data_IF_818516658461
#
_entry.id   IF_818516658461
#
_cell.length_a   1.000
_cell.length_b   1.000
_cell.length_c   1.000
_cell.angle_alpha   90.00
_cell.angle_beta   90.00
_cell.angle_gamma   90.00
#
_symmetry.space_group_name_H-M   'P 1'
#
loop_
_entity.id
_entity.type
_entity.pdbx_description
1 polymer ?
#
# COMPACT_ATOMS: atom_id res chain seq x y z
N UNK A 1 -43.83 40.27 -33.89
CA UNK A 1 -44.12 38.87 -35.06
C UNK A 1 -44.86 38.27 -33.54
N UNK A 2 -45.23 37.26 -34.10
CA UNK A 2 -45.99 35.97 -33.84
C UNK A 2 -44.88 35.28 -32.46
N UNK A 3 -45.30 34.48 -31.56
CA UNK A 3 -46.46 34.04 -30.85
C UNK A 3 -45.91 33.00 -29.86
N UNK A 4 -46.61 32.82 -28.80
CA UNK A 4 -46.29 32.15 -27.43
C UNK A 4 -47.92 31.40 -27.08
N UNK A 5 -48.17 30.21 -26.74
CA UNK A 5 -48.97 29.29 -26.55
C UNK A 5 -48.57 27.91 -25.45
N UNK A 6 -49.19 26.84 -24.45
CA UNK A 6 -50.27 26.66 -24.00
C UNK A 6 -51.15 26.34 -23.13
N UNK A 7 -51.44 26.70 -22.20
CA UNK A 7 -52.48 26.12 -21.13
C UNK A 7 -52.79 24.55 -21.87
N UNK A 8 -53.65 23.29 -20.71
CA UNK A 8 -53.84 23.55 -19.65
C UNK A 8 -54.31 21.59 -19.35
N UNK A 9 -54.77 22.20 -17.72
CA UNK A 9 -55.25 20.89 -16.70
C UNK A 9 -56.20 19.93 -17.72
N UNK A 10 -56.48 18.88 -17.11
CA UNK A 10 -57.77 18.08 -16.89
C UNK A 10 -57.51 16.69 -16.12
N UNK A 11 -57.86 15.50 -14.61
CA UNK A 11 -58.88 15.86 -13.90
C UNK A 11 -59.60 14.54 -13.95
N UNK A 12 -60.03 14.13 -13.22
CA UNK A 12 -61.30 13.02 -12.59
C UNK A 12 -61.63 11.59 -13.32
N UNK A 13 -61.95 11.04 -12.12
CA UNK A 13 -62.40 9.69 -12.66
C UNK A 13 -63.89 9.25 -12.24
N UNK A 14 -64.74 8.40 -12.05
CA UNK A 14 -65.08 6.91 -11.84
C UNK A 14 -65.60 5.73 -11.73
N UNK A 15 -65.26 4.46 -11.45
CA UNK A 15 -66.03 3.60 -10.84
C UNK A 15 -67.11 2.21 -11.43
N UNK A 16 -66.74 1.45 -11.22
CA UNK A 16 -67.69 0.30 -10.86
C UNK A 16 -68.91 -0.38 -12.33
N UNK A 17 -69.47 -1.63 -12.65
CA UNK A 17 -69.28 -2.93 -11.88
C UNK A 17 -69.91 -4.09 -12.77
N UNK A 18 -70.02 -5.34 -12.48
CA UNK A 18 -70.39 -6.87 -12.27
C UNK A 18 -71.33 -7.40 -12.75
N UNK A 19 -71.74 -8.70 -13.22
CA UNK A 19 -72.10 -9.69 -13.30
C UNK A 19 -72.80 -10.33 -14.11
N UNK A 20 -73.63 -12.02 -14.06
CA UNK A 20 -74.42 -13.38 -14.72
C UNK A 20 -73.23 -13.61 -15.33
N UNK A 21 -73.52 -15.03 -15.33
CA UNK A 21 -74.05 -16.73 -15.66
C UNK A 21 -74.42 -16.90 -17.27
N UNK A 22 -74.42 -18.03 -17.23
CA UNK A 22 -74.01 -19.55 -16.71
C UNK A 22 -74.41 -20.46 -17.75
N UNK A 23 -74.11 -21.86 -17.34
CA UNK A 23 -74.75 -23.11 -17.61
C UNK A 23 -73.57 -23.31 -19.07
N UNK A 24 -73.45 -25.18 -18.79
CA UNK A 24 -72.84 -25.74 -20.13
C UNK A 24 -72.56 -27.28 -19.81
N UNK A 25 -72.86 -28.63 -19.70
CA UNK A 25 -72.71 -29.99 -18.72
C UNK A 25 -71.64 -30.73 -20.24
N UNK A 26 -71.28 -30.87 -20.84
CA UNK A 26 -70.86 -32.38 -21.17
C UNK A 26 -69.09 -32.66 -21.00
N UNK A 27 -69.29 -34.43 -21.22
CA UNK A 27 -67.84 -34.80 -20.85
C UNK A 27 -68.49 -36.70 -21.57
N UNK A 28 -67.07 -37.42 -21.67
CA UNK A 28 -65.70 -37.40 -22.05
C UNK A 28 -65.27 -37.58 -23.17
N UNK A 29 -63.96 -37.33 -23.62
CA UNK A 29 -62.74 -38.26 -24.87
C UNK A 29 -61.68 -37.61 -24.62
N UNK A 30 -60.52 -38.98 -24.55
CA UNK A 30 -59.33 -38.26 -24.12
C UNK A 30 -58.97 -38.06 -25.69
N UNK A 31 -57.68 -37.76 -25.65
CA UNK A 31 -56.61 -37.85 -26.53
C UNK A 31 -54.95 -37.01 -26.30
N UNK A 32 -54.17 -37.16 -26.03
CA UNK A 32 -52.82 -36.76 -25.70
C UNK A 32 -52.09 -35.92 -26.55
N UNK A 33 -52.38 -34.98 -26.23
CA UNK A 33 -50.71 -34.59 -27.32
C UNK A 33 -50.35 -32.95 -26.29
N UNK A 34 -48.89 -33.11 -25.97
CA UNK A 34 -48.02 -31.55 -26.01
C UNK A 34 -48.79 -30.65 -25.73
N UNK A 35 -47.86 -30.27 -24.37
CA UNK A 35 -48.14 -28.86 -24.04
C UNK A 35 -46.54 -28.27 -23.99
N UNK A 36 -46.51 -27.11 -24.73
CA UNK A 36 -44.81 -26.75 -25.47
C UNK A 36 -43.95 -26.36 -23.93
N UNK A 37 -43.12 -26.93 -24.21
CA UNK A 37 -41.61 -25.42 -23.25
C UNK A 37 -41.42 -24.48 -24.14
N UNK A 38 -41.10 -23.04 -23.59
CA UNK A 38 -40.88 -21.90 -24.43
C UNK A 38 -39.28 -22.28 -24.88
N UNK A 39 -39.35 -21.60 -25.88
CA UNK A 39 -38.00 -21.53 -26.78
C UNK A 39 -36.42 -20.91 -26.22
N UNK A 40 -36.11 -21.23 -25.23
CA UNK A 40 -35.19 -20.08 -25.08
C UNK A 40 -34.09 -19.87 -26.16
N UNK A 41 -33.82 -18.81 -26.65
CA UNK A 41 -32.76 -18.92 -28.27
C UNK A 41 -31.65 -18.67 -28.17
N UNK A 42 -31.01 -19.71 -27.53
CA UNK A 42 -29.76 -20.04 -27.86
C UNK A 42 -28.90 -18.42 -28.69
N UNK A 43 -28.65 -17.28 -28.65
CA UNK A 43 -28.34 -16.27 -28.86
C UNK A 43 -26.50 -16.70 -28.86
N UNK A 44 -25.92 -16.80 -30.12
CA UNK A 44 -24.16 -16.93 -29.93
C UNK A 44 -23.61 -15.27 -29.50
N UNK A 45 -22.99 -15.25 -28.24
CA UNK A 45 -22.29 -14.68 -28.72
C UNK A 45 -20.93 -15.32 -28.24
N UNK A 46 -20.09 -14.62 -28.91
CA UNK A 46 -18.37 -14.91 -28.73
C UNK A 46 -17.20 -14.08 -28.88
N UNK A 47 -16.85 -13.72 -27.40
CA UNK A 47 -15.93 -12.52 -27.23
C UNK A 47 -15.86 -12.35 -25.84
N UNK A 48 -14.21 -12.41 -25.69
CA UNK A 48 -13.87 -11.62 -24.42
C UNK A 48 -13.93 -11.44 -23.34
N UNK A 49 -14.67 -12.81 -22.66
CA UNK A 49 -14.06 -12.95 -21.14
C UNK A 49 -13.79 -14.35 -20.90
N UNK A 50 -12.85 -14.29 -21.00
CA UNK A 50 -11.43 -15.40 -20.61
C UNK A 50 -9.99 -14.57 -19.86
N UNK A 51 -10.10 -13.63 -18.87
CA UNK A 51 -8.68 -13.09 -17.85
C UNK A 51 -9.17 -12.93 -16.65
N UNK A 52 -9.81 -13.69 -15.89
CA UNK A 52 -10.29 -13.11 -14.73
C UNK A 52 -10.64 -14.55 -13.62
N UNK A 53 -9.65 -15.34 -13.93
CA UNK A 53 -9.90 -16.74 -12.90
C UNK A 53 -8.33 -17.22 -12.74
N UNK A 54 -7.30 -16.71 -12.76
CA UNK A 54 -5.93 -17.43 -12.14
C UNK A 54 -5.67 -17.25 -10.77
N UNK A 55 -5.34 -18.23 -9.59
CA UNK A 55 -5.39 -18.12 -8.43
C UNK A 55 -3.97 -16.87 -8.33
N UNK A 56 -4.76 -16.16 -7.27
CA UNK A 56 -4.11 -14.67 -6.92
C UNK A 56 -2.76 -15.41 -6.05
N UNK A 57 -2.85 -16.69 -5.34
CA UNK A 57 -1.43 -17.56 -4.79
C UNK A 57 -1.18 -18.31 -5.80
N UNK A 58 -0.08 -17.70 -6.67
CA UNK A 58 0.70 -18.16 -7.62
C UNK A 58 1.91 -19.32 -7.45
N UNK A 59 2.10 -20.22 -8.11
CA UNK A 59 2.60 -21.20 -7.56
C UNK A 59 4.23 -21.13 -7.46
N UNK A 60 4.58 -21.66 -5.98
CA UNK A 60 6.15 -20.92 -6.18
C UNK A 60 7.14 -21.63 -7.12
N UNK A 61 8.32 -21.63 -7.43
CA UNK A 61 9.44 -21.44 -8.54
C UNK A 61 10.70 -21.23 -7.64
N UNK A 62 11.43 -22.80 -7.18
CA UNK A 62 12.74 -22.90 -7.22
C UNK A 62 13.72 -22.14 -7.74
N UNK A 63 14.29 -21.55 -6.90
CA UNK A 63 15.70 -21.03 -7.52
C UNK A 63 16.69 -20.71 -6.57
N UNK A 64 18.37 -20.21 -7.56
CA UNK A 64 19.52 -20.06 -6.24
C UNK A 64 19.22 -19.67 -4.52
N UNK A 65 19.41 -20.34 -4.15
CA UNK A 65 19.84 -19.91 -2.56
C UNK A 65 18.17 -20.24 -1.62
N UNK A 66 17.92 -20.86 -2.06
CA UNK A 66 16.20 -21.71 -1.49
C UNK A 66 17.16 -23.34 -0.87
N UNK A 67 16.33 -23.28 0.30
CA UNK A 67 16.45 -24.61 0.71
C UNK A 67 15.54 -25.85 1.41
N UNK A 68 15.46 -26.80 0.77
CA UNK A 68 14.01 -27.98 0.42
C UNK A 68 14.62 -29.38 1.63
N UNK A 69 13.90 -29.82 2.13
CA UNK A 69 14.05 -31.41 2.47
C UNK A 69 13.14 -32.17 1.72
N UNK A 70 14.21 -33.11 1.42
CA UNK A 70 13.77 -34.10 0.31
C UNK A 70 13.84 -35.44 1.10
N UNK A 71 12.38 -36.08 0.83
CA UNK A 71 12.50 -37.31 1.75
C UNK A 71 11.71 -38.54 1.26
N UNK A 72 13.09 -39.69 0.77
CA UNK A 72 12.31 -40.75 0.29
C UNK A 72 11.84 -41.88 1.19
N UNK A 73 10.68 -42.38 1.82
CA UNK A 73 10.56 -43.31 2.62
C UNK A 73 11.29 -44.46 2.81
N UNK A 74 11.50 -45.32 1.55
CA UNK A 74 12.00 -46.48 1.14
C UNK A 74 13.77 -46.31 1.01
N UNK A 75 13.77 -45.00 1.01
CA UNK A 75 15.59 -45.48 1.35
C UNK A 75 15.97 -43.91 1.78
N UNK A 76 15.96 -43.86 3.43
CA UNK A 76 16.23 -42.77 3.73
C UNK A 76 17.75 -42.20 3.96
N UNK A 77 18.60 -43.06 3.41
CA UNK A 77 20.35 -42.68 3.58
C UNK A 77 20.04 -41.70 2.17
N UNK A 78 19.24 -41.46 1.10
CA UNK A 78 19.07 -40.59 0.12
C UNK A 78 18.26 -39.12 0.36
N UNK A 79 17.60 -39.14 1.82
CA UNK A 79 17.37 -37.97 1.91
C UNK A 79 17.89 -37.49 3.08
N UNK A 80 17.74 -35.73 2.63
CA UNK A 80 18.49 -34.69 3.34
C UNK A 80 17.68 -33.65 3.09
N UNK A 81 17.98 -32.34 3.81
CA UNK A 81 18.38 -30.91 3.60
C UNK A 81 19.34 -30.52 2.44
N UNK A 82 18.35 -29.94 1.31
CA UNK A 82 19.42 -29.62 0.09
C UNK A 82 18.99 -28.21 -0.03
N UNK A 83 20.36 -27.21 -0.96
CA UNK A 83 20.05 -26.08 -1.04
C UNK A 83 20.34 -25.82 -2.08
N UNK A 84 19.81 -25.25 -3.03
CA UNK A 84 20.08 -24.96 -4.67
C UNK A 84 21.18 -24.17 -4.81
N UNK A 85 22.11 -24.36 -5.56
CA UNK A 85 23.39 -23.48 -6.03
C UNK A 85 23.15 -22.23 -6.78
N UNK A 86 24.28 -21.43 -6.82
CA UNK A 86 24.14 -20.53 -7.58
C UNK A 86 23.84 -20.62 -9.31
N UNK A 87 24.01 -21.86 -9.49
CA UNK A 87 23.71 -22.38 -10.98
C UNK A 87 22.53 -23.55 -11.30
N UNK A 88 22.04 -23.19 -10.01
CA UNK A 88 20.19 -23.28 -10.22
C UNK A 88 20.00 -25.08 -9.94
N UNK A 89 21.09 -25.69 -9.31
CA UNK A 89 21.24 -27.25 -9.44
C UNK A 89 21.17 -27.31 -7.84
N UNK A 90 20.59 -28.98 -7.42
CA UNK A 90 20.95 -29.52 -6.02
C UNK A 90 21.91 -30.43 -6.47
N UNK A 91 22.91 -31.42 -5.40
CA UNK A 91 23.52 -32.10 -5.67
C UNK A 91 22.91 -33.35 -4.56
N UNK A 92 22.37 -34.70 -4.99
CA UNK A 92 22.01 -35.56 -4.43
C UNK A 92 22.62 -36.99 -4.43
N UNK A 93 22.51 -37.93 -3.43
CA UNK A 93 23.20 -38.89 -3.07
C UNK A 93 22.47 -39.62 -4.57
N UNK A 94 23.31 -40.72 -5.18
CA UNK A 94 23.86 -41.35 -6.63
C UNK A 94 23.29 -40.24 -7.75
N UNK A 95 21.71 -39.67 -7.73
CA UNK A 95 21.65 -38.53 -9.13
C UNK A 95 22.39 -37.54 -9.21
N UNK A 96 23.65 -37.40 -8.59
CA UNK A 96 24.71 -36.24 -8.45
C UNK A 96 24.23 -34.83 -8.59
N UNK A 97 24.85 -34.13 -9.67
CA UNK A 97 24.12 -32.45 -9.97
C UNK A 97 22.93 -32.82 -10.82
N UNK A 98 21.87 -31.95 -10.25
CA UNK A 98 20.53 -32.11 -11.26
C UNK A 98 20.07 -30.54 -11.17
N UNK A 99 20.09 -29.70 -12.34
CA UNK A 99 19.51 -28.70 -12.35
C UNK A 99 17.77 -28.58 -12.36
N UNK A 100 17.55 -27.62 -11.25
CA UNK A 100 16.15 -27.66 -10.69
C UNK A 100 15.85 -25.90 -11.26
N UNK A 101 16.04 -24.80 -10.92
CA UNK A 101 15.62 -23.42 -11.21
C UNK A 101 14.54 -23.49 -12.11
N UNK A 102 13.56 -22.87 -11.38
CA UNK A 102 12.22 -22.47 -12.55
C UNK A 102 11.06 -23.95 -12.99
N UNK A 103 11.21 -25.39 -11.87
CA UNK A 103 10.73 -25.85 -11.71
C UNK A 103 9.54 -25.62 -10.34
N UNK A 104 8.14 -25.70 -10.18
CA UNK A 104 7.61 -25.54 -9.18
C UNK A 104 8.18 -27.17 -7.61
N UNK A 105 7.65 -26.82 -6.69
CA UNK A 105 7.78 -28.36 -5.94
C UNK A 105 7.24 -29.40 -6.46
N UNK A 106 6.22 -29.13 -7.33
CA UNK A 106 5.45 -30.76 -7.72
C UNK A 106 6.15 -31.35 -9.09
N UNK A 107 6.38 -30.17 -9.73
CA UNK A 107 7.17 -30.65 -11.14
C UNK A 107 8.93 -31.34 -10.74
N UNK A 108 9.22 -30.18 -9.63
CA UNK A 108 10.46 -31.57 -8.58
C UNK A 108 9.98 -32.45 -8.61
N UNK A 109 8.74 -32.88 -7.58
CA UNK A 109 8.57 -33.76 -7.11
C UNK A 109 8.40 -35.17 -8.13
N UNK A 110 7.47 -34.90 -9.11
CA UNK A 110 7.25 -35.86 -10.08
C UNK A 110 8.71 -36.23 -11.00
N UNK A 111 9.38 -35.14 -11.42
CA UNK A 111 10.90 -35.25 -11.98
C UNK A 111 11.81 -36.56 -11.07
N UNK A 112 11.44 -35.94 -9.35
CA UNK A 112 12.39 -36.95 -8.62
C UNK A 112 11.95 -38.72 -8.56
N UNK A 113 10.77 -38.91 -8.77
CA UNK A 113 10.43 -40.07 -8.68
C UNK A 113 10.45 -40.91 -9.68
N UNK A 114 10.33 -39.88 -11.12
CA UNK A 114 10.73 -40.40 -12.32
C UNK A 114 12.06 -41.12 -11.97
N UNK A 115 13.10 -40.11 -11.97
CA UNK A 115 14.71 -40.33 -11.29
C UNK A 115 14.79 -42.02 -11.12
N UNK A 116 14.19 -41.30 -9.74
CA UNK A 116 14.37 -43.13 -8.46
C UNK A 116 14.07 -43.99 -8.85
N UNK A 117 13.19 -44.07 -9.88
CA UNK A 117 12.43 -45.60 -10.23
C UNK A 117 13.68 -46.31 -11.21
N UNK A 118 14.62 -45.78 -11.43
CA UNK A 118 15.99 -46.53 -12.31
C UNK A 118 16.42 -47.10 -10.99
N UNK A 119 16.33 -47.06 -9.93
CA UNK A 119 16.49 -47.66 -8.53
C UNK A 119 16.17 -48.27 -7.37
N UNK A 120 14.87 -47.74 -7.57
CA UNK A 120 13.76 -48.33 -6.43
C UNK A 120 12.45 -48.44 -7.02
N UNK A 121 12.08 -49.29 -6.51
CA UNK A 121 10.58 -49.80 -6.90
C UNK A 121 9.34 -48.93 -6.40
N UNK A 122 8.68 -47.97 -7.26
CA UNK A 122 7.42 -47.29 -6.45
C UNK A 122 8.10 -46.23 -5.92
N UNK A 123 9.09 -45.41 -6.07
CA UNK A 123 9.79 -44.69 -4.92
C UNK A 123 8.45 -43.28 -4.20
N UNK A 124 8.23 -42.98 -2.90
CA UNK A 124 7.87 -41.92 -2.95
C UNK A 124 8.67 -41.29 -2.29
N UNK A 125 8.13 -40.08 -2.94
CA UNK A 125 9.30 -38.60 -2.43
C UNK A 125 8.18 -37.81 -1.89
N UNK A 126 8.48 -36.74 -1.03
CA UNK A 126 8.06 -36.04 -0.36
C UNK A 126 9.27 -34.84 -0.14
N UNK A 127 8.31 -33.74 -0.62
CA UNK A 127 9.51 -32.24 -0.73
C UNK A 127 8.69 -31.59 0.45
N UNK A 128 9.74 -30.77 1.21
CA UNK A 128 9.29 -29.61 1.77
C UNK A 128 10.02 -28.57 1.77
N UNK A 129 9.62 -26.85 1.73
CA UNK A 129 10.62 -25.92 2.04
C UNK A 129 10.91 -25.53 3.22
N UNK A 130 12.17 -25.61 3.10
CA UNK A 130 12.64 -25.35 4.82
C UNK A 130 12.98 -23.91 4.58
N UNK A 131 13.79 -23.20 3.50
CA UNK A 131 13.86 -21.98 3.40
C UNK A 131 13.77 -21.54 2.34
N UNK A 132 13.17 -19.97 2.20
CA UNK A 132 13.15 -19.55 0.54
C UNK A 132 14.22 -18.36 0.48
N UNK A 133 14.96 -18.24 -0.53
CA UNK A 133 15.64 -17.22 -0.73
C UNK A 133 15.04 -15.75 -0.63
N UNK A 134 15.66 -15.10 -0.37
CA UNK A 134 15.48 -13.50 -0.11
C UNK A 134 15.05 -13.04 -1.64
N UNK A 135 13.65 -12.62 -1.71
CA UNK A 135 13.34 -12.33 -3.05
C UNK A 135 13.74 -10.41 -3.11
N UNK A 136 13.87 -10.34 -4.83
CA UNK A 136 14.14 -8.98 -4.81
C UNK A 136 12.32 -8.45 -6.07
N UNK A 137 11.99 -7.85 -5.35
CA UNK A 137 10.80 -6.92 -5.82
C UNK A 137 11.02 -5.53 -6.33
N UNK A 138 10.32 -5.06 -7.47
CA UNK A 138 10.48 -4.14 -7.79
C UNK A 138 8.63 -3.41 -7.53
N UNK A 139 9.20 -2.09 -6.43
CA UNK A 139 7.68 -1.70 -5.97
C UNK A 139 7.70 -0.05 -6.80
N UNK A 140 6.85 0.41 -7.38
CA UNK A 140 7.03 1.49 -8.01
C UNK A 140 5.73 2.28 -8.14
N UNK A 141 5.43 3.51 -8.70
CA UNK A 141 4.86 4.37 -8.92
C UNK A 141 4.06 5.37 -7.72
N UNK A 142 2.90 5.62 -7.05
CA UNK A 142 2.72 6.22 -5.90
C UNK A 142 2.38 5.93 -4.56
N UNK A 143 3.93 5.50 -4.05
CA UNK A 143 4.13 4.93 -3.50
C UNK A 143 5.36 6.15 -2.36
N UNK A 144 5.49 5.53 -1.06
CA UNK A 144 6.51 6.83 -0.51
C UNK A 144 8.09 6.77 -0.49
N UNK A 145 8.21 5.43 -1.04
CA UNK A 145 9.97 5.01 -1.82
C UNK A 145 9.84 4.16 -2.47
N UNK A 146 9.93 4.81 -4.42
CA UNK A 146 9.56 3.49 -5.09
C UNK A 146 11.24 3.29 -5.51
N UNK A 147 11.24 1.96 -5.81
CA UNK A 147 12.38 1.04 -6.13
C UNK A 147 12.66 -0.22 -5.88
N UNK A 148 13.95 -1.19 -5.96
CA UNK A 148 14.06 -2.45 -6.00
C UNK A 148 14.40 -2.71 -4.28
N UNK A 149 13.55 -3.53 -3.99
CA UNK A 149 13.57 -4.17 -2.36
C UNK A 149 13.55 -5.37 -2.19
N UNK A 150 14.93 -5.76 -1.09
CA UNK A 150 14.89 -7.19 -0.76
C UNK A 150 14.17 -7.57 0.43
N UNK A 151 12.31 -8.55 0.23
CA UNK A 151 12.50 -8.65 0.98
C UNK A 151 12.56 -10.60 1.70
N UNK A 152 12.97 -10.42 2.70
CA UNK A 152 13.45 -12.35 3.59
C UNK A 152 12.33 -12.26 4.27
N UNK A 153 12.48 -13.44 4.71
CA UNK A 153 11.48 -13.61 6.02
C UNK A 153 12.08 -13.25 7.04
N UNK A 154 11.05 -12.36 7.41
CA UNK A 154 11.27 -11.55 8.65
C UNK A 154 11.20 -12.03 10.04
N UNK A 155 12.41 -12.88 10.72
CA UNK A 155 12.41 -13.41 11.79
C UNK A 155 13.28 -12.06 12.39
N UNK A 156 13.95 -10.80 11.45
CA UNK A 156 14.87 -10.18 12.48
C UNK A 156 14.08 -8.64 12.65
N UNK A 157 13.14 -8.41 13.07
CA UNK A 157 12.64 -7.07 12.97
C UNK A 157 12.00 -7.01 14.68
N UNK A 158 13.06 -7.59 15.23
CA UNK A 158 12.88 -6.88 16.72
C UNK A 158 14.25 -6.05 17.10
N UNK A 159 14.73 -5.42 17.81
CA UNK A 159 16.11 -4.43 18.46
C UNK A 159 16.81 -3.95 16.86
N UNK A 160 16.17 -2.94 16.30
CA UNK A 160 16.28 -1.57 15.41
C UNK A 160 15.29 -0.76 15.46
N UNK A 161 14.36 -0.44 16.43
CA UNK A 161 14.08 0.64 16.94
C UNK A 161 14.43 1.06 18.66
N UNK A 162 15.65 1.55 18.96
CA UNK A 162 16.13 2.33 20.27
C UNK A 162 15.24 3.83 20.16
N UNK A 163 14.77 4.12 20.72
CA UNK A 163 13.83 5.43 21.55
C UNK A 163 14.64 6.04 21.93
N UNK A 164 15.25 7.40 21.12
CA UNK A 164 16.31 8.00 21.90
C UNK A 164 16.19 8.54 23.07
N UNK A 165 16.53 7.79 24.45
CA UNK A 165 17.18 8.14 26.00
C UNK A 165 15.84 7.85 26.80
N UNK A 166 16.50 7.51 28.18
CA UNK A 166 15.61 6.94 29.05
C UNK A 166 14.45 6.05 30.01
N UNK A 167 15.84 5.27 29.77
CA UNK A 167 15.37 3.63 30.64
C UNK A 167 16.97 3.37 31.10
N UNK A 168 16.97 4.18 32.83
CA UNK A 168 18.04 3.18 33.96
C UNK A 168 17.14 2.16 34.80
N UNK A 169 18.12 1.37 34.91
CA UNK A 169 17.51 0.75 35.82
C UNK A 169 16.41 -0.75 35.35
N UNK A 170 17.57 -1.49 35.02
CA UNK A 170 17.27 -2.79 34.78
C UNK A 170 18.87 -3.67 35.76
N UNK A 171 18.77 -4.38 37.16
CA UNK A 171 19.82 -4.46 37.72
C UNK A 171 19.84 -5.73 37.41
N UNK A 172 21.00 -6.12 36.78
CA UNK A 172 21.51 -7.87 36.65
C UNK A 172 22.08 -8.23 38.11
N UNK A 173 21.19 -9.33 38.38
CA UNK A 173 21.76 -9.99 39.92
C UNK A 173 22.51 -11.20 39.46
N UNK A 174 23.56 -11.02 39.78
CA UNK A 174 24.47 -12.42 39.42
C UNK A 174 24.48 -13.42 39.93
N UNK A 175 23.68 -13.67 40.42
CA UNK A 175 23.47 -15.19 41.41
C UNK A 175 21.82 -15.75 41.10
N UNK A 176 21.64 -15.85 40.04
CA UNK A 176 20.80 -16.92 39.45
C UNK A 176 20.72 -18.09 38.96
N UNK A 177 21.07 -19.29 39.68
CA UNK A 177 21.02 -20.53 38.30
C UNK A 177 20.35 -21.11 37.55
N UNK A 178 19.57 -20.26 37.12
CA UNK A 178 18.42 -20.15 36.09
C UNK A 178 18.12 -18.99 35.51
N UNK A 179 19.43 -18.98 34.47
CA UNK A 179 19.41 -17.82 34.13
C UNK A 179 18.23 -17.40 32.80
N UNK A 180 18.25 -16.27 32.30
CA UNK A 180 17.09 -15.74 31.89
C UNK A 180 16.00 -16.14 31.41
N UNK A 181 15.14 -16.47 31.46
CA UNK A 181 14.38 -17.59 31.02
C UNK A 181 14.42 -18.21 29.24
N UNK A 182 15.18 -19.31 29.54
CA UNK A 182 15.07 -20.34 28.64
C UNK A 182 13.78 -20.85 28.38
N UNK A 183 12.66 -20.55 27.81
CA UNK A 183 11.22 -20.40 27.44
C UNK A 183 11.29 -22.40 27.04
N UNK A 184 10.88 -22.81 27.86
CA UNK A 184 10.79 -24.78 27.27
C UNK A 184 9.80 -24.55 26.21
N UNK A 185 10.57 -24.99 24.71
CA UNK A 185 9.85 -25.40 23.64
C UNK A 185 9.16 -26.08 23.95
N UNK A 186 7.58 -25.83 24.00
CA UNK A 186 6.55 -25.94 23.29
C UNK A 186 6.63 -26.21 21.93
N UNK A 187 5.54 -27.27 21.70
CA UNK A 187 5.29 -27.34 20.20
C UNK A 187 4.37 -26.11 19.41
N UNK A 188 3.50 -25.11 20.22
CA UNK A 188 3.87 -23.80 19.54
C UNK A 188 4.87 -23.35 19.04
N UNK A 189 5.89 -23.27 19.51
CA UNK A 189 7.12 -22.44 18.90
C UNK A 189 7.64 -22.94 18.04
N UNK A 190 7.34 -23.91 17.59
CA UNK A 190 8.10 -24.81 16.17
C UNK A 190 7.44 -24.21 15.22
N UNK A 191 6.02 -22.91 15.16
CA UNK A 191 5.21 -22.98 14.36
C UNK A 191 5.87 -20.98 14.72
N UNK A 192 7.35 -21.49 14.00
CA UNK A 192 7.66 -20.17 13.35
C UNK A 192 7.49 -20.33 11.55
N UNK A 193 6.42 -19.53 11.37
CA UNK A 193 5.71 -19.67 9.98
C UNK A 193 6.84 -18.66 8.93
N UNK A 194 7.19 -19.58 8.20
CA UNK A 194 7.65 -19.16 7.24
C UNK A 194 6.89 -17.76 6.87
N UNK A 195 7.52 -16.69 7.19
CA UNK A 195 6.75 -14.87 6.71
C UNK A 195 7.06 -14.89 5.28
N UNK A 196 6.12 -16.21 4.56
CA UNK A 196 6.38 -15.50 3.25
C UNK A 196 5.97 -14.04 3.00
N UNK A 197 6.66 -13.35 1.82
CA UNK A 197 6.65 -11.54 1.54
C UNK A 197 5.25 -11.88 0.98
N UNK A 198 4.73 -10.06 1.44
CA UNK A 198 3.24 -9.87 0.25
C UNK A 198 3.43 -8.64 -0.07
N UNK A 199 2.22 -8.18 -0.61
CA UNK A 199 2.30 -6.95 -1.33
C UNK A 199 2.00 -6.12 -0.23
N UNK A 200 1.57 -6.71 0.74
CA UNK A 200 1.79 -5.42 2.04
C UNK A 200 2.79 -5.07 2.61
N UNK A 201 3.90 -6.11 2.67
CA UNK A 201 5.61 -5.93 2.60
C UNK A 201 6.08 -4.94 2.03
N UNK A 202 6.05 -4.98 1.14
CA UNK A 202 6.95 -4.38 -0.34
C UNK A 202 6.15 -2.97 -0.24
N UNK A 203 5.10 -2.53 0.06
CA UNK A 203 4.27 -1.14 0.44
C UNK A 203 4.85 -0.40 1.28
N UNK A 204 4.85 -1.31 2.66
CA UNK A 204 5.70 -1.15 4.04
C UNK A 204 7.01 -1.12 3.85
N UNK A 205 8.05 -1.56 3.38
CA UNK A 205 9.43 -0.93 3.13
C UNK A 205 9.77 -0.54 2.05
N UNK A 206 8.19 -0.24 1.44
CA UNK A 206 8.82 1.58 0.31
C UNK A 206 8.09 2.20 1.00
N UNK A 207 7.70 2.70 2.44
CA UNK A 207 7.45 3.72 3.23
C UNK A 207 5.91 3.65 3.00
N UNK A 208 5.00 3.29 2.71
CA UNK A 208 4.06 3.56 2.77
C UNK A 208 3.34 3.94 1.66
N UNK A 209 2.24 3.99 1.67
CA UNK A 209 1.30 5.22 0.44
C UNK A 209 1.50 6.56 0.74
N UNK A 210 1.07 7.21 -0.53
CA UNK A 210 0.52 8.52 -0.26
C UNK A 210 -0.66 9.11 -0.42
N UNK A 211 -0.73 10.83 0.23
CA UNK A 211 -2.33 11.23 -0.30
C UNK A 211 -2.67 10.87 -1.75
N UNK A 212 -2.10 10.60 -2.40
CA UNK A 212 -2.20 10.29 -3.90
C UNK A 212 -2.72 9.09 -4.55
N UNK A 213 -2.34 7.72 -3.49
CA UNK A 213 -2.23 6.38 -3.91
C UNK A 213 -3.84 5.90 -4.26
N UNK A 214 -4.24 5.36 -5.63
CA UNK A 214 -4.96 4.95 -5.79
C UNK A 214 -4.93 3.45 -5.23
N UNK A 215 -5.04 3.21 -4.31
CA UNK A 215 -5.39 1.61 -3.56
C UNK A 215 -6.02 0.42 -4.27
N UNK A 216 -7.08 0.95 -4.93
CA UNK A 216 -8.38 0.09 -5.53
C UNK A 216 -8.15 -0.58 -7.06
N UNK A 217 -6.88 0.24 -7.29
CA UNK A 217 -5.73 -1.00 -8.38
C UNK A 217 -4.51 -0.48 -8.49
N UNK A 218 -4.14 -1.27 -7.54
CA UNK A 218 -2.54 -1.66 -7.03
C UNK A 218 -2.37 -3.08 -7.81
N UNK A 219 -1.65 -2.73 -9.19
CA UNK A 219 -1.02 -3.66 -10.40
C UNK A 219 0.23 -4.82 -9.74
N UNK A 220 0.10 -6.04 -9.74
CA UNK A 220 1.49 -6.99 -9.77
C UNK A 220 1.80 -8.01 -10.66
N UNK A 221 2.96 -7.47 -11.41
CA UNK A 221 3.20 -8.29 -12.75
C UNK A 221 4.01 -8.96 -12.31
N UNK A 222 3.87 -10.22 -12.65
CA UNK A 222 4.77 -11.58 -12.27
C UNK A 222 5.19 -12.53 -13.57
N UNK A 223 6.61 -12.94 -13.82
CA UNK A 223 6.78 -13.91 -14.62
C UNK A 223 5.90 -14.97 -14.46
N UNK A 224 5.25 -16.04 -15.63
CA UNK A 224 4.80 -16.86 -15.77
C UNK A 224 5.87 -18.08 -15.46
N UNK A 225 5.93 -19.62 -15.08
CA UNK A 225 6.70 -20.51 -15.44
C UNK A 225 6.48 -20.80 -17.61
N UNK A 226 7.31 -21.37 -17.35
CA UNK A 226 8.02 -22.01 -18.87
C UNK A 226 6.73 -23.11 -19.61
N UNK A 227 6.49 -23.94 -18.60
CA UNK A 227 5.21 -24.94 -18.68
C UNK A 227 4.23 -24.46 -18.34
N UNK A 228 3.83 -23.20 -18.36
CA UNK A 228 2.69 -22.26 -18.17
C UNK A 228 2.44 -21.32 -19.72
N UNK A 229 3.20 -21.44 -20.72
CA UNK A 229 3.99 -20.43 -21.93
C UNK A 229 4.50 -19.72 -21.50
N UNK A 230 4.81 -19.29 -20.14
CA UNK A 230 5.89 -18.60 -20.22
C UNK A 230 5.69 -16.23 -20.34
N UNK A 231 6.54 -15.57 -20.38
CA UNK A 231 5.99 -14.24 -20.14
C UNK A 231 5.91 -13.79 -19.28
N UNK A 232 4.59 -12.60 -19.19
CA UNK A 232 4.08 -12.51 -18.10
C UNK A 232 2.28 -12.49 -17.57
N UNK A 233 2.11 -12.28 -16.16
CA UNK A 233 0.70 -12.29 -15.53
C UNK A 233 0.83 -11.04 -15.18
N UNK A 234 -0.54 -10.23 -15.35
CA UNK A 234 -0.91 -9.31 -14.31
C UNK A 234 -1.85 -9.32 -13.93
N UNK A 235 -2.20 -8.92 -12.33
CA UNK A 235 -3.02 -8.92 -11.40
C UNK A 235 -3.84 -7.77 -11.07
N UNK A 236 -4.36 -6.97 -11.68
CA UNK A 236 -5.15 -6.20 -9.89
C UNK A 236 -6.00 -6.06 -8.98
N UNK A 237 -5.77 -5.87 -7.94
CA UNK A 237 -5.39 -5.97 -6.75
C UNK A 237 -6.17 -4.79 -6.04
N UNK A 238 -7.42 -4.68 -5.76
CA UNK A 238 -8.39 -3.77 -4.33
C UNK A 238 -7.59 -3.63 -2.88
N UNK A 239 -6.12 -3.00 -3.04
CA UNK A 239 -5.64 -3.27 -2.01
C UNK A 239 -6.54 -2.39 -0.82
N UNK A 240 -7.19 -1.61 -1.21
CA UNK A 240 -8.26 -1.29 -0.12
C UNK A 240 -8.63 -1.94 0.61
N UNK A 241 -9.54 -2.90 0.29
CA UNK A 241 -10.58 -3.84 0.81
C UNK A 241 -9.48 -4.72 1.87
N UNK A 242 -8.13 -4.78 1.37
CA UNK A 242 -7.48 -5.62 2.57
C UNK A 242 -7.25 -4.31 3.59
N UNK A 243 -7.06 -2.81 3.04
CA UNK A 243 -6.83 -2.40 4.32
C UNK A 243 -7.96 -2.18 5.51
N UNK A 244 -9.33 -1.89 4.69
CA UNK A 244 -10.08 -1.45 5.13
C UNK A 244 -11.65 -2.58 5.59
N UNK A 245 -11.18 -3.84 5.05
CA UNK A 245 -12.71 -5.07 5.41
C UNK A 245 -11.40 -6.37 5.54
N UNK A 246 -10.06 -6.02 5.96
CA UNK A 246 -9.30 -7.43 6.37
C UNK A 246 -9.60 -8.52 5.58
N UNK A 247 -9.51 -8.28 3.90
CA UNK A 247 -9.80 -9.17 2.95
C UNK A 247 -7.96 -9.32 2.19
N UNK A 248 -7.67 -10.46 2.97
CA UNK A 248 -6.69 -10.95 2.91
C UNK A 248 -6.59 -11.74 1.44
N UNK A 249 -7.36 -11.81 0.65
CA UNK A 249 -7.50 -12.21 -0.69
C UNK A 249 -6.72 -11.13 -1.80
N UNK A 250 -6.62 -9.60 -1.32
CA UNK A 250 -5.79 -8.98 -2.30
C UNK A 250 -4.44 -8.80 -1.69
N UNK A 251 -4.22 -9.81 -0.49
CA UNK A 251 -2.69 -8.96 -0.13
C UNK A 251 -1.75 -10.59 -0.22
N UNK A 252 -1.81 -10.86 -2.15
CA UNK A 252 -1.14 -11.69 -2.14
C UNK A 252 0.34 -11.82 -1.95
N UNK A 253 0.72 -12.84 -1.83
CA UNK A 253 2.03 -13.57 -2.11
C UNK A 253 2.95 -13.19 -2.79
N UNK A 254 4.07 -12.40 -2.39
CA UNK A 254 5.01 -12.21 -4.03
C UNK A 254 6.53 -12.94 -3.88
N UNK A 255 6.72 -13.23 -4.97
CA UNK A 255 7.75 -13.85 -5.43
C UNK A 255 9.03 -12.91 -6.37
N UNK A 256 9.99 -13.55 -6.59
CA UNK A 256 11.26 -12.85 -7.04
C UNK A 256 10.78 -12.48 -8.40
N UNK A 257 11.67 -11.34 -8.44
CA UNK A 257 10.94 -10.38 -9.87
C UNK A 257 10.07 -10.15 -10.18
N UNK A 258 8.68 -9.92 -9.16
CA UNK A 258 7.81 -9.70 -9.43
C UNK A 258 7.38 -8.16 -9.08
N UNK A 259 6.87 -7.13 -9.64
CA UNK A 259 6.87 -5.91 -10.25
C UNK A 259 5.15 -5.61 -8.96
N UNK A 260 5.38 -4.67 -8.36
CA UNK A 260 4.28 -3.60 -7.40
C UNK A 260 4.19 -2.55 -8.26
N UNK A 261 3.14 -2.31 -8.61
CA UNK A 261 2.78 -0.99 -9.09
C UNK A 261 1.72 -0.04 -8.54
N UNK A 262 1.20 0.98 -7.87
CA UNK A 262 0.62 1.38 -7.35
C UNK A 262 0.17 2.79 -8.43
N UNK A 263 -0.97 2.80 -8.66
CA UNK A 263 -1.41 3.99 -9.39
C UNK A 263 -1.69 5.26 -9.08
N UNK A 264 -1.64 6.37 -9.52
CA UNK A 264 -1.75 8.31 -8.98
C UNK A 264 -3.19 8.50 -9.21
N UNK A 265 -3.96 8.96 -8.02
CA UNK A 265 -5.02 9.33 -8.15
C UNK A 265 -4.63 10.69 -8.84
N UNK A 266 -6.11 11.79 -9.12
CA UNK A 266 -5.94 12.82 -9.41
C UNK A 266 -6.23 13.74 -8.48
N UNK A 267 -7.15 13.45 -6.99
CA UNK A 267 -7.53 13.74 -6.15
C UNK A 267 -7.20 13.11 -5.10
N UNK A 268 -6.93 14.04 -4.12
CA UNK A 268 -6.27 13.45 -3.11
C UNK A 268 -7.70 12.74 -1.59
N UNK A 269 -7.57 11.27 -1.37
CA UNK A 269 -8.76 10.68 -0.89
C UNK A 269 -8.20 10.28 0.39
N UNK A 270 -8.69 11.56 1.65
CA UNK A 270 -8.35 11.74 2.98
C UNK A 270 -8.66 10.45 3.62
N UNK A 271 -9.94 9.91 3.24
CA UNK A 271 -10.25 8.70 4.34
C UNK A 271 -8.60 7.28 3.94
N UNK A 272 -8.13 7.35 2.77
CA UNK A 272 -7.63 6.32 2.47
C UNK A 272 -6.35 6.48 3.61
N UNK A 273 -5.85 8.07 4.08
CA UNK A 273 -4.39 8.27 4.61
C UNK A 273 -4.65 7.93 6.00
N UNK A 274 -6.19 8.46 6.38
CA UNK A 274 -6.63 7.80 7.87
C UNK A 274 -6.45 6.23 8.02
N UNK A 275 -7.49 5.48 6.75
CA UNK A 275 -7.07 3.83 6.93
C UNK A 275 -5.89 3.42 7.11
N UNK A 276 -5.11 3.79 5.91
CA UNK A 276 -3.38 3.30 5.66
C UNK A 276 -2.49 4.32 6.92
N UNK A 277 -3.11 4.68 8.31
CA UNK A 277 -2.21 4.67 9.05
C UNK A 277 -2.83 4.18 10.53
N UNK A 278 -4.10 3.78 10.10
CA UNK A 278 -4.65 2.51 11.40
C UNK A 278 -4.42 1.43 11.12
N UNK A 279 -3.58 1.33 9.70
CA UNK A 279 -2.72 -0.12 9.23
C UNK A 279 -1.40 0.96 9.15
N UNK A 280 -0.25 -0.43 10.05
CA UNK A 280 1.92 0.08 9.86
C UNK A 280 1.94 -0.30 8.39
N UNK A 281 1.14 0.83 7.43
CA UNK A 281 1.98 0.72 6.06
C UNK A 281 2.41 1.58 5.90
N UNK A 282 2.16 3.13 6.74
CA UNK A 282 2.68 4.57 6.49
C UNK A 282 3.19 4.84 7.61
N UNK A 283 4.02 5.63 7.89
CA UNK A 283 4.71 6.40 8.74
C UNK A 283 3.40 7.04 9.09
N UNK A 284 3.13 7.09 10.74
CA UNK A 284 2.09 7.92 11.49
C UNK A 284 2.53 9.53 11.67
N UNK A 285 4.02 9.77 10.92
CA UNK A 285 4.36 11.13 11.05
C UNK A 285 4.74 11.35 10.17
N UNK A 286 5.08 12.70 10.04
CA UNK A 286 5.81 13.22 8.95
C UNK A 286 6.53 14.65 9.06
N UNK A 287 7.91 14.54 8.65
CA UNK A 287 8.75 15.97 9.09
C UNK A 287 8.44 17.25 8.02
N UNK A 288 8.25 18.23 8.03
CA UNK A 288 7.85 19.14 7.22
C UNK A 288 9.37 20.58 7.43
N UNK A 289 9.65 21.17 6.59
CA UNK A 289 9.98 22.62 7.08
C UNK A 289 9.55 23.90 7.28
N UNK A 290 9.06 24.72 8.16
CA UNK A 290 8.38 25.81 8.01
C UNK A 290 9.35 27.16 8.23
N UNK A 291 9.45 28.00 7.51
CA UNK A 291 10.23 29.03 7.35
C UNK A 291 9.47 30.47 6.75
N UNK A 292 10.66 31.55 7.61
CA UNK A 292 10.43 32.79 7.17
C UNK A 292 9.57 33.18 8.34
N UNK A 293 8.51 34.33 8.09
CA UNK A 293 7.65 34.81 9.31
C UNK A 293 6.54 34.03 10.35
N UNK A 294 6.85 32.87 10.40
CA UNK A 294 6.17 32.49 11.71
C UNK A 294 6.77 32.75 12.90
N UNK A 295 6.17 32.49 13.99
CA UNK A 295 6.72 31.99 15.49
C UNK A 295 7.73 30.87 16.19
N UNK A 296 7.94 29.98 15.61
CA UNK A 296 9.01 29.26 15.68
C UNK A 296 9.69 28.45 14.19
N UNK A 297 10.36 29.11 13.50
CA UNK A 297 10.97 28.62 12.21
C UNK A 297 11.59 27.02 12.82
N UNK A 298 11.66 26.33 11.48
CA UNK A 298 12.71 25.30 11.47
C UNK A 298 11.61 24.24 11.26
N UNK A 299 12.26 22.19 11.39
CA UNK A 299 11.63 21.02 10.78
C UNK A 299 10.41 21.20 11.87
N UNK A 300 9.77 20.89 11.57
CA UNK A 300 7.99 20.44 12.10
C UNK A 300 7.58 18.95 11.99
N UNK A 301 7.52 18.35 13.11
CA UNK A 301 6.66 16.73 13.25
C UNK A 301 5.39 17.26 12.99
N UNK A 302 4.78 16.37 12.24
CA UNK A 302 3.28 16.74 11.76
C UNK A 302 2.30 14.77 11.84
N UNK A 303 1.44 14.88 11.86
CA UNK A 303 0.85 13.53 11.77
C UNK A 303 0.16 13.70 10.21
N UNK A 304 0.49 11.91 9.35
CA UNK A 304 0.44 12.06 8.32
C UNK A 304 -1.16 12.58 7.39
N UNK A 305 -1.01 13.19 6.47
CA UNK A 305 -2.12 13.97 6.47
C UNK A 305 -2.52 15.36 7.18
N UNK A 306 -1.66 15.58 7.71
CA UNK A 306 -2.03 16.89 8.28
C UNK A 306 -1.73 18.10 7.05
N UNK A 307 -2.06 19.28 7.55
CA UNK A 307 -2.61 20.44 6.24
C UNK A 307 -1.46 21.78 6.44
N UNK A 308 -1.26 22.23 5.60
CA UNK A 308 -0.67 23.36 5.89
C UNK A 308 -0.67 24.07 6.73
N UNK A 309 -1.89 24.79 7.15
CA UNK A 309 -2.80 24.97 8.07
C UNK A 309 -2.18 25.10 9.10
N UNK A 310 -2.21 23.14 9.67
CA UNK A 310 -1.62 22.72 10.90
C UNK A 310 -0.12 22.84 11.24
N UNK A 311 0.89 23.09 10.19
CA UNK A 311 1.98 22.70 9.93
C UNK A 311 2.43 24.41 10.52
N UNK A 312 1.73 26.03 10.06
CA UNK A 312 1.99 26.68 10.65
C UNK A 312 1.06 27.10 12.13
N UNK A 313 0.32 26.68 12.96
CA UNK A 313 0.03 25.91 13.92
C UNK A 313 0.99 26.04 14.40
N UNK A 314 1.51 24.72 14.46
CA UNK A 314 2.81 24.12 15.09
C UNK A 314 4.00 24.91 14.82
N UNK A 315 4.02 25.49 13.72
CA UNK A 315 5.57 26.84 14.01
C UNK A 315 4.80 28.29 15.01
N UNK A 316 3.80 27.72 16.25
CA UNK A 316 3.83 28.99 17.09
C UNK A 316 2.83 29.80 16.40
N UNK A 317 1.91 30.01 15.36
CA UNK A 317 1.70 30.70 14.51
C UNK A 317 1.96 31.34 13.42
N UNK A 318 1.63 32.40 12.72
CA UNK A 318 2.10 33.37 11.52
C UNK A 318 2.58 34.52 12.50
N UNK A 319 3.36 35.67 12.43
CA UNK A 319 4.50 36.67 13.06
C UNK A 319 3.16 37.41 11.94
N UNK A 320 2.68 39.24 12.94
CA UNK A 320 2.20 40.26 12.29
C UNK A 320 3.22 40.51 11.04
N UNK A 321 2.36 41.30 9.98
CA UNK A 321 3.09 41.94 8.68
C UNK A 321 3.45 41.07 7.98
N UNK A 322 3.32 39.64 7.89
CA UNK A 322 3.49 38.95 7.04
C UNK A 322 2.92 38.73 5.63
N UNK A 323 3.92 38.41 4.59
CA UNK A 323 3.50 38.19 2.94
C UNK A 323 2.71 36.71 2.91
N UNK A 324 2.44 36.71 1.54
CA UNK A 324 2.14 35.85 1.14
C UNK A 324 2.83 34.68 1.36
N UNK A 325 2.22 32.91 1.66
CA UNK A 325 2.99 31.79 1.58
C UNK A 325 3.38 31.15 0.70
N UNK A 326 4.58 30.78 0.51
CA UNK A 326 5.14 29.97 -0.57
C UNK A 326 5.36 28.51 -0.20
N UNK A 327 4.72 27.74 -0.62
CA UNK A 327 4.58 26.36 -0.47
C UNK A 327 5.09 25.58 -1.81
N UNK A 328 6.16 24.73 -1.42
CA UNK A 328 7.30 24.31 -2.41
C UNK A 328 7.26 22.57 -1.67
N UNK A 329 7.04 21.78 -2.73
CA UNK A 329 7.03 20.46 -2.62
C UNK A 329 7.63 20.24 -4.04
N UNK A 330 9.15 19.07 -3.04
CA UNK A 330 10.19 18.36 -4.62
C UNK A 330 9.43 17.46 -5.03
N UNK A 331 9.30 17.36 -5.98
CA UNK A 331 8.82 15.72 -6.81
C UNK A 331 10.11 14.87 -7.34
N UNK A 332 9.71 13.07 -7.32
CA UNK A 332 10.59 12.61 -7.49
C UNK A 332 11.32 12.88 -9.11
N UNK A 333 10.58 13.61 -9.77
CA UNK A 333 11.31 13.78 -11.42
C UNK A 333 11.64 15.05 -11.75
N UNK A 334 11.91 15.14 -10.13
CA UNK A 334 13.10 16.83 -10.33
C UNK A 334 12.33 17.77 -10.57
N UNK A 335 10.93 17.82 -10.63
CA UNK A 335 9.98 19.14 -10.88
C UNK A 335 9.60 19.30 -9.31
N UNK A 336 9.06 20.95 -9.06
CA UNK A 336 8.83 21.21 -7.91
C UNK A 336 7.35 21.95 -8.33
N UNK A 337 6.29 21.55 -7.07
CA UNK A 337 4.67 22.10 -7.17
C UNK A 337 4.97 23.35 -6.43
N UNK A 338 4.81 24.00 -6.75
CA UNK A 338 5.17 25.66 -5.92
C UNK A 338 4.16 26.55 -6.20
N UNK A 339 3.37 26.81 -5.08
CA UNK A 339 2.29 27.69 -5.02
C UNK A 339 2.54 29.20 -3.74
N UNK A 340 1.95 30.12 -4.41
CA UNK A 340 2.14 31.26 -3.38
C UNK A 340 0.35 31.97 -3.51
N UNK A 341 0.54 32.02 -2.35
CA UNK A 341 -1.33 32.34 -1.95
C UNK A 341 -1.09 33.19 -1.01
N UNK A 342 -1.98 33.83 0.00
CA UNK A 342 -2.20 34.76 0.66
C UNK A 342 -3.17 33.86 1.78
N UNK A 343 -2.93 33.62 3.12
CA UNK A 343 -3.09 33.16 4.23
C UNK A 343 -4.01 33.93 4.95
N UNK A 344 -5.61 33.53 4.76
CA UNK A 344 -6.65 34.06 5.52
C UNK A 344 -7.89 33.30 4.79
N UNK A 345 -8.99 33.52 5.71
CA UNK A 345 -10.23 32.78 5.89
C UNK A 345 -9.56 30.97 5.88
N UNK A 346 -11.20 30.69 6.06
CA UNK A 346 -11.25 29.07 6.42
C UNK A 346 -11.21 27.98 5.21
N UNK A 347 -9.96 27.64 4.99
CA UNK A 347 -9.42 27.12 3.59
C UNK A 347 -9.46 25.48 4.20
N UNK A 348 -10.58 24.38 3.35
CA UNK A 348 -10.20 22.93 3.51
C UNK A 348 -9.10 22.39 3.28
N UNK A 349 -8.95 21.85 4.78
CA UNK A 349 -7.72 20.62 4.92
C UNK A 349 -7.51 19.86 2.71
N UNK A 350 -6.31 20.00 2.43
CA UNK A 350 -6.32 19.82 0.58
C UNK A 350 -6.71 20.10 -0.50
N UNK A 351 -7.37 21.54 0.21
CA UNK A 351 -7.70 22.81 -1.14
C UNK A 351 -6.23 22.87 -1.93
N UNK A 352 -6.25 23.93 -3.15
CA UNK A 352 -4.94 24.60 -3.48
C UNK A 352 -4.42 25.44 -2.06
N UNK A 353 -5.09 26.30 -1.74
CA UNK A 353 -4.34 26.81 -0.65
C UNK A 353 -4.24 26.39 1.10
N UNK A 354 -4.60 24.94 1.17
CA UNK A 354 -4.51 24.42 2.21
C UNK A 354 -4.20 23.14 2.21
N UNK A 355 -3.13 22.82 1.11
CA UNK A 355 -2.59 21.30 0.53
C UNK A 355 -2.45 20.56 2.39
N UNK A 356 -2.98 19.04 1.47
CA UNK A 356 -2.02 18.11 2.44
C UNK A 356 -0.50 18.11 2.27
N UNK A 357 0.35 17.69 3.56
CA UNK A 357 1.54 17.90 3.53
C UNK A 357 1.94 16.85 3.30
N UNK A 358 3.35 16.41 2.80
CA UNK A 358 4.35 15.09 2.72
C UNK A 358 5.22 15.12 2.99
N UNK A 359 6.06 14.30 3.79
CA UNK A 359 7.38 14.63 4.13
C UNK A 359 8.47 14.90 3.90
N UNK A 360 9.15 16.46 3.97
CA UNK A 360 10.40 16.97 3.03
C UNK A 360 9.46 18.02 2.40
N UNK A 361 8.10 18.48 2.35
CA UNK A 361 7.25 19.56 2.02
C UNK A 361 8.11 20.65 2.68
N UNK A 362 8.00 21.75 2.19
CA UNK A 362 8.47 23.31 2.45
C UNK A 362 8.02 24.53 2.84
N UNK A 363 7.24 24.80 3.62
CA UNK A 363 6.37 26.11 3.95
C UNK A 363 7.13 26.99 4.25
N UNK A 364 7.50 28.28 3.34
CA UNK A 364 7.49 29.93 3.59
C UNK A 364 6.69 30.87 3.66
N UNK A 365 6.22 31.46 4.83
CA UNK A 365 6.10 32.62 5.26
C UNK A 365 6.76 33.78 5.04
N UNK A 366 6.58 34.02 3.69
CA UNK A 366 7.53 35.73 3.49
C UNK A 366 7.26 37.00 4.12
N UNK A 367 8.08 37.59 4.14
CA UNK A 367 8.03 39.54 4.24
C UNK A 367 7.33 40.03 3.70
N UNK A 368 6.14 40.89 4.14
CA UNK A 368 5.10 41.77 3.73
C UNK A 368 6.17 43.21 2.89
N UNK A 369 6.05 43.23 1.98
CA UNK A 369 7.15 44.67 1.44
C UNK A 369 6.24 46.08 2.79
N UNK A 370 5.50 46.07 3.65
CA UNK A 370 5.54 46.98 4.84
C UNK A 370 6.16 46.27 5.59
N UNK A 371 6.86 45.83 6.05
CA UNK A 371 7.66 44.93 7.05
C UNK A 371 8.91 45.67 6.88
N UNK A 372 9.55 45.97 5.52
CA UNK A 372 10.77 46.61 5.30
C UNK A 372 10.80 47.93 5.60
N UNK A 373 9.91 48.70 5.77
CA UNK A 373 9.84 50.13 5.92
C UNK A 373 10.12 50.32 7.44
N UNK A 374 9.71 49.59 8.14
CA UNK A 374 9.56 49.79 9.66
C UNK A 374 11.13 49.62 10.08
N UNK A 375 11.96 48.50 9.50
CA UNK A 375 13.47 48.30 9.77
C UNK A 375 14.18 49.55 9.52
N UNK A 376 14.44 49.73 8.46
CA UNK A 376 15.04 51.22 8.10
C UNK A 376 14.18 52.29 8.95
N UNK A 377 13.42 52.53 9.95
CA UNK A 377 12.98 53.49 10.46
C UNK A 377 13.73 53.46 11.71
N UNK A 378 14.38 51.85 12.52
CA UNK A 378 15.10 51.76 14.01
C UNK A 378 16.32 52.80 13.11
N UNK A 379 16.54 52.12 12.31
CA UNK A 379 18.13 52.08 12.11
C UNK A 379 18.55 54.00 11.45
N UNK A 380 17.13 54.63 11.16
CA UNK A 380 17.39 55.84 10.73
C UNK A 380 16.65 57.14 12.36
N UNK A 381 15.94 56.32 12.52
CA UNK A 381 15.95 57.10 14.31
C UNK A 381 16.79 57.11 15.46
N UNK A 382 17.67 55.88 15.21
CA UNK A 382 18.42 56.06 16.30
C UNK A 382 19.78 57.36 16.34
N UNK A 383 20.31 58.39 15.43
CA UNK A 383 20.80 59.28 15.78
C UNK A 383 19.76 60.11 16.04
N UNK A 384 18.48 60.57 15.70
CA UNK A 384 17.28 61.63 15.70
C UNK A 384 16.60 61.75 17.41
N UNK A 385 17.20 60.49 17.98
CA UNK A 385 16.91 60.26 19.74
C UNK A 385 18.12 61.32 20.55
N UNK A 386 19.28 61.26 19.71
CA UNK A 386 20.14 62.13 20.63
C UNK A 386 19.68 63.10 20.06
N UNK A 387 19.47 64.33 19.27
CA UNK A 387 19.07 65.17 19.04
C UNK A 387 18.15 66.17 19.90
N UNK A 388 16.92 65.10 20.58
CA UNK A 388 15.96 65.64 20.96
C UNK A 388 16.79 66.01 22.34
N UNK A 389 17.17 65.01 22.97
CA UNK A 389 17.78 65.37 24.34
C UNK A 389 19.11 66.96 24.25
N UNK A 390 19.80 66.88 23.60
CA UNK A 390 20.44 67.97 22.92
C UNK A 390 19.65 69.14 23.29
N UNK A 391 18.51 69.69 22.35
CA UNK A 391 17.87 70.24 22.49
C UNK A 391 16.62 70.64 23.94
N UNK A 392 16.43 69.71 24.63
CA UNK A 392 16.09 70.01 25.85
C UNK A 392 17.16 70.53 26.63
N UNK A 393 18.58 70.25 26.37
CA UNK A 393 19.14 70.76 27.46
C UNK A 393 19.93 72.33 27.26
N UNK A 394 19.23 73.24 26.49
CA UNK A 394 19.69 74.68 26.23
C UNK A 394 18.15 75.45 26.63
N UNK A 395 17.11 74.87 26.52
CA UNK A 395 15.88 75.21 26.58
C UNK A 395 15.73 75.28 28.28
N UNK A 396 16.32 74.48 28.94
CA UNK A 396 16.59 74.66 30.58
C UNK A 396 17.11 75.46 31.34
N UNK A 397 17.68 76.65 30.89
CA UNK A 397 18.35 77.54 31.90
C UNK A 397 18.09 78.74 31.58
#
# INVERSE_FOLDING_TARGET
>A
MKLTASTSLRHCLPIFASAALAFGVHAPTANTQEQASPAVAVKKASSEQELHTRSPNGTYILGAGDSISIELLDIPEYSGRFTIGPDGTIYLPRLRSLYVEGLTIEELRYFLTQQFSAYVLEPQVFIGPIKYRPIRVYVGGEVARPGYYFLTDQQEIVNQLDPPEGIEGITNNPYDPLGPNIATITGADVKKALRIPTVFDAMRVAGGVTPYSKLKDVIVTRKRPLSSGGGKIRTSLNFLSFITEGNESQNIRLFDGDSVVVARSPVVLREQIIKAGETNLSPDFIQVFVTGRVNEPGSKVLPQGASLDQALASAGGQKILRGRVEFVRFNRDGTTDKRKFSVGGNNPAGSYKNPILMGGDVVRVNESPLSATFAVLDELTGPFLGIYSVYSLFNGF
#
